data_IF_341959345716
#
_entry.id   IF_341959345716
#
_cell.length_a   1.000
_cell.length_b   1.000
_cell.length_c   1.000
_cell.angle_alpha   90.00
_cell.angle_beta   90.00
_cell.angle_gamma   90.00
#
_symmetry.space_group_name_H-M   'P 1'
#
loop_
_entity.id
_entity.type
_entity.pdbx_description
1 polymer ?
#
# COMPACT_ATOMS: atom_id res chain seq x y z
N UNK A 1 6.05 7.84 -3.17
CA UNK A 1 4.64 8.49 -3.06
C UNK A 1 3.43 7.42 -2.50
N UNK A 2 3.51 6.13 -2.28
CA UNK A 2 2.67 5.22 -1.47
C UNK A 2 2.46 6.15 -0.03
N UNK A 3 3.34 6.33 0.31
CA UNK A 3 3.74 6.70 2.06
C UNK A 3 2.50 7.90 2.12
N UNK A 4 2.70 8.81 1.32
CA UNK A 4 2.15 10.11 1.12
C UNK A 4 0.46 9.79 0.72
N UNK A 5 0.12 8.98 -0.33
CA UNK A 5 -1.39 8.15 -0.86
C UNK A 5 -1.82 7.82 0.59
N UNK A 6 -1.04 6.98 1.47
CA UNK A 6 -1.66 6.40 2.54
C UNK A 6 -2.12 7.94 3.62
N UNK A 7 -0.86 8.32 3.83
CA UNK A 7 -1.19 9.26 4.88
C UNK A 7 -2.40 10.23 4.27
N UNK A 8 -2.70 10.71 3.57
CA UNK A 8 -3.82 11.73 2.77
C UNK A 8 -5.35 10.84 2.42
N UNK A 9 -5.19 9.37 2.62
CA UNK A 9 -6.43 8.72 3.03
C UNK A 9 -6.80 8.56 4.46
N UNK A 10 -5.82 8.36 5.09
CA UNK A 10 -5.74 8.12 7.15
C UNK A 10 -6.19 9.97 7.64
N UNK A 11 -5.84 11.04 6.77
CA UNK A 11 -6.44 12.45 7.05
C UNK A 11 -8.02 12.63 6.43
N UNK A 12 -8.59 11.55 5.79
CA UNK A 12 -9.62 11.83 5.38
C UNK A 12 -9.98 12.20 4.15
N UNK A 13 -8.86 12.56 3.18
CA UNK A 13 -8.96 13.02 2.11
C UNK A 13 -9.30 11.81 1.09
N UNK A 14 -10.77 12.00 0.34
CA UNK A 14 -11.66 11.15 -0.32
C UNK A 14 -11.74 11.45 -1.79
N UNK A 15 -11.48 12.56 -2.23
CA UNK A 15 -11.45 13.08 -3.57
C UNK A 15 -10.36 12.83 -4.57
N UNK A 16 -10.98 11.61 -5.73
CA UNK A 16 -9.53 11.04 -6.84
C UNK A 16 -8.65 12.38 -7.08
N UNK A 17 -9.44 13.26 -7.57
CA UNK A 17 -8.68 14.36 -7.67
C UNK A 17 -7.23 15.04 -6.56
N UNK A 18 -7.51 14.91 -5.40
CA UNK A 18 -6.74 15.26 -4.81
C UNK A 18 -5.65 13.63 -4.36
N UNK A 19 -6.10 12.25 -4.48
CA UNK A 19 -5.14 11.37 -4.47
C UNK A 19 -4.36 11.27 -5.66
N UNK A 20 -4.60 11.68 -6.97
CA UNK A 20 -4.10 11.62 -8.17
C UNK A 20 -2.78 12.15 -8.17
N UNK A 21 -2.90 13.25 -7.10
CA UNK A 21 -1.49 14.17 -7.04
C UNK A 21 0.03 13.18 -6.26
N UNK A 22 -0.81 11.87 -5.88
CA UNK A 22 0.23 10.92 -5.17
C UNK A 22 0.75 9.74 -6.24
N UNK A 23 0.20 9.82 -6.77
CA UNK A 23 0.53 8.53 -8.29
C UNK A 23 1.39 8.60 -8.97
N UNK A 24 2.52 9.91 -8.88
CA UNK A 24 3.37 9.86 -10.11
C UNK A 24 4.18 8.50 -9.76
N UNK A 25 4.29 7.91 -10.68
CA UNK A 25 5.56 7.08 -11.00
C UNK A 25 4.92 5.43 -10.35
N UNK A 26 3.63 5.65 -10.22
CA UNK A 26 2.66 4.71 -9.69
C UNK A 26 1.89 3.79 -10.56
N UNK A 27 1.91 2.77 -11.25
CA UNK A 27 0.57 1.90 -12.21
C UNK A 27 -0.41 2.44 -11.73
N UNK A 28 -1.83 2.38 -11.88
CA UNK A 28 -2.95 2.43 -11.68
C UNK A 28 -3.43 1.57 -12.28
N UNK A 29 -4.12 0.02 -11.35
CA UNK A 29 -4.84 -0.69 -12.16
C UNK A 29 -6.11 -0.55 -11.52
N UNK A 30 -7.11 -0.09 -12.17
CA UNK A 30 -8.40 -0.56 -12.40
C UNK A 30 -9.00 -1.92 -12.34
N UNK A 31 -9.52 -2.74 -11.44
CA UNK A 31 -10.37 -3.65 -11.85
C UNK A 31 -11.55 -3.54 -12.59
N UNK A 32 -12.30 -4.09 -13.48
CA UNK A 32 -13.11 -4.21 -14.67
C UNK A 32 -14.64 -4.01 -13.73
N UNK A 33 -15.33 -3.19 -13.85
CA UNK A 33 -16.54 -3.36 -13.65
C UNK A 33 -17.19 -2.35 -14.86
N UNK A 34 -18.88 -2.89 -14.95
CA UNK A 34 -19.58 -2.26 -15.72
C UNK A 34 -20.34 -1.29 -15.35
N UNK A 35 -19.89 -0.10 -15.99
CA UNK A 35 -19.99 1.44 -16.53
C UNK A 35 -18.05 1.74 -16.30
N UNK A 36 -17.36 1.65 -16.64
CA UNK A 36 -16.01 1.70 -16.02
C UNK A 36 -15.62 2.59 -17.27
N UNK A 37 -16.54 2.55 -18.29
CA UNK A 37 -16.08 3.42 -19.45
C UNK A 37 -16.36 4.98 -19.06
N UNK A 38 -17.33 5.63 -18.01
CA UNK A 38 -17.75 6.74 -17.30
C UNK A 38 -16.47 7.35 -16.30
N UNK A 39 -15.37 6.23 -16.13
CA UNK A 39 -14.87 6.67 -15.70
C UNK A 39 -13.16 7.46 -15.65
N UNK A 40 -13.76 8.71 -15.45
CA UNK A 40 -12.51 9.41 -15.88
C UNK A 40 -11.71 9.85 -14.53
N UNK A 41 -10.34 9.19 -14.71
CA UNK A 41 -9.39 9.75 -13.48
C UNK A 41 -8.36 10.34 -13.89
N UNK A 42 -8.26 11.20 -14.85
CA UNK A 42 -7.58 12.30 -15.06
C UNK A 42 -6.04 12.12 -15.62
N UNK A 43 -5.72 10.48 -15.81
CA UNK A 43 -4.63 10.09 -16.27
C UNK A 43 -4.48 9.21 -16.77
N UNK A 44 -3.78 8.11 -17.25
CA UNK A 44 -3.66 6.98 -17.93
C UNK A 44 -3.41 5.81 -16.96
N UNK A 45 -4.36 4.70 -16.89
CA UNK A 45 -4.67 4.03 -16.06
C UNK A 45 -4.66 2.42 -17.00
N UNK A 46 -4.43 1.00 -16.14
CA UNK A 46 -4.86 0.04 -16.67
C UNK A 46 -6.31 -0.54 -16.06
N UNK A 47 -6.82 -1.48 -16.80
CA UNK A 47 -8.39 -2.13 -16.88
C UNK A 47 -7.77 -3.54 -16.21
N UNK A 48 -7.58 -3.74 -14.83
CA UNK A 48 -7.34 -5.47 -14.61
C UNK A 48 -8.26 -5.89 -14.92
N UNK A 49 -8.72 -7.17 -15.37
CA UNK A 49 -9.62 -7.91 -15.74
C UNK A 49 -9.03 -9.78 -15.55
N UNK A 50 -10.35 -9.86 -14.61
CA UNK A 50 -10.28 -11.02 -14.46
C UNK A 50 -10.43 -12.45 -15.52
N UNK A 51 -10.50 -13.64 -15.28
CA UNK A 51 -10.60 -15.02 -16.35
C UNK A 51 -11.88 -14.76 -16.70
N UNK A 52 -13.03 -14.85 -15.67
CA UNK A 52 -14.74 -14.28 -15.69
C UNK A 52 -14.36 -13.01 -16.57
N UNK A 53 -14.10 -12.17 -16.73
CA UNK A 53 -14.96 -10.55 -17.15
C UNK A 53 -15.31 -11.15 -18.79
N UNK A 54 -16.60 -11.07 -18.58
CA UNK A 54 -17.39 -10.83 -19.80
C UNK A 54 -17.02 -9.78 -21.48
N UNK A 55 -16.66 -8.62 -20.60
CA UNK A 55 -16.42 -7.48 -21.80
C UNK A 55 -15.18 -8.13 -22.35
N UNK A 56 -15.37 -7.67 -24.08
CA UNK A 56 -14.83 -7.79 -24.86
C UNK A 56 -14.14 -6.76 -25.48
N UNK A 57 -14.25 -5.52 -25.30
CA UNK A 57 -13.77 -4.32 -26.13
C UNK A 57 -13.28 -3.33 -24.20
N UNK A 58 -12.53 -2.99 -24.55
CA UNK A 58 -11.61 -1.91 -23.63
C UNK A 58 -10.74 -0.53 -24.38
N UNK A 59 -11.23 0.49 -23.82
CA UNK A 59 -10.38 1.64 -24.30
C UNK A 59 -9.06 1.95 -23.67
N UNK A 60 -8.51 1.32 -22.66
CA UNK A 60 -7.31 1.63 -22.21
C UNK A 60 -6.66 0.31 -21.93
N UNK A 61 -5.45 0.34 -21.91
CA UNK A 61 -4.73 -1.10 -22.20
C UNK A 61 -4.87 -2.15 -21.35
N UNK A 62 -5.18 -3.30 -21.11
CA UNK A 62 -5.47 -4.70 -20.00
C UNK A 62 -4.79 -5.09 -19.59
N UNK A 63 -4.79 -5.20 -18.18
CA UNK A 63 -3.58 -6.35 -17.18
C UNK A 63 -4.42 -7.45 -16.57
N UNK A 64 -4.01 -8.32 -16.34
CA UNK A 64 -4.64 -9.68 -15.60
C UNK A 64 -4.70 -9.69 -14.28
N UNK A 65 -5.83 -9.96 -13.78
CA UNK A 65 -6.22 -9.93 -12.44
C UNK A 65 -6.30 -11.25 -11.89
N UNK A 66 -6.08 -12.07 -10.67
CA UNK A 66 -6.51 -13.08 -10.45
C UNK A 66 -6.27 -13.16 -8.85
N UNK A 67 -7.69 -13.50 -8.17
CA UNK A 67 -8.35 -13.47 -7.29
C UNK A 67 -7.50 -14.65 -6.45
N UNK A 68 -6.89 -14.46 -5.26
CA UNK A 68 -6.39 -15.52 -4.99
C UNK A 68 -6.52 -15.28 -3.03
N UNK A 69 -7.95 -16.61 -3.04
CA UNK A 69 -8.56 -15.97 -1.31
C UNK A 69 -8.61 -17.41 -0.35
N UNK A 70 -8.16 -18.82 -0.89
CA UNK A 70 -7.93 -19.92 -0.33
C UNK A 70 -6.81 -20.46 -1.23
N UNK A 71 -6.01 -21.33 -0.06
CA UNK A 71 -4.62 -22.27 -1.31
C UNK A 71 -5.41 -23.54 -1.44
N UNK A 72 -6.21 -23.92 -1.44
CA UNK A 72 -6.70 -25.54 -1.48
C UNK A 72 -8.07 -25.34 -2.05
N UNK A 73 -8.87 -26.11 -2.53
CA UNK A 73 -10.24 -25.64 -2.92
C UNK A 73 -10.72 -26.17 -1.33
N UNK A 74 -10.56 -26.81 -0.12
CA UNK A 74 -11.42 -27.52 1.00
C UNK A 74 -11.20 -25.61 1.60
N UNK A 75 -10.67 -24.98 1.54
CA UNK A 75 -10.39 -23.91 2.37
C UNK A 75 -11.28 -22.94 1.79
N UNK A 76 -12.28 -23.56 1.24
CA UNK A 76 -13.40 -22.36 0.73
C UNK A 76 -14.45 -22.54 1.50
N UNK A 77 -14.36 -23.65 1.69
CA UNK A 77 -15.61 -23.85 3.10
C UNK A 77 -14.82 -23.61 4.66
N UNK A 78 -13.92 -22.92 4.97
CA UNK A 78 -13.62 -22.38 6.23
C UNK A 78 -13.71 -21.30 5.70
N UNK A 79 -13.33 -20.01 4.78
CA UNK A 79 -13.71 -19.13 4.14
C UNK A 79 -14.89 -18.71 4.01
N UNK A 80 -15.90 -19.55 3.85
CA UNK A 80 -17.16 -19.33 4.14
C UNK A 80 -18.14 -19.33 5.29
N UNK A 81 -17.36 -19.94 6.61
CA UNK A 81 -17.86 -20.06 7.71
C UNK A 81 -16.80 -18.61 8.50
N UNK A 82 -16.03 -17.91 8.07
CA UNK A 82 -14.90 -16.88 8.50
C UNK A 82 -15.80 -15.42 7.98
N UNK A 83 -16.32 -15.98 6.83
CA UNK A 83 -17.24 -14.98 6.38
C UNK A 83 -18.77 -14.85 6.70
N UNK A 84 -19.35 -15.70 6.99
CA UNK A 84 -20.42 -15.99 8.14
C UNK A 84 -20.42 -15.17 9.61
N UNK A 85 -19.18 -15.59 10.25
CA UNK A 85 -18.75 -15.08 11.49
C UNK A 85 -18.80 -13.25 11.30
N UNK A 86 -18.22 -13.50 10.20
CA UNK A 86 -17.37 -11.74 9.93
C UNK A 86 -18.68 -10.40 9.88
N UNK A 87 -19.75 -11.19 9.03
CA UNK A 87 -20.51 -10.79 8.44
C UNK A 87 -22.03 -10.80 9.73
N UNK A 88 -22.08 -11.67 10.59
CA UNK A 88 -22.86 -12.27 11.38
C UNK A 88 -24.21 -12.67 10.94
N UNK A 89 -23.70 -13.72 9.68
CA UNK A 89 -25.01 -13.88 9.15
C UNK A 89 -25.30 -15.86 9.17
N UNK A 90 -25.82 -16.62 9.08
CA UNK A 90 -26.35 -17.62 9.35
C UNK A 90 -24.96 -18.36 7.88
N UNK A 91 -24.88 -19.47 8.00
CA UNK A 91 -23.63 -19.93 7.26
C UNK A 91 -24.57 -20.41 5.63
N UNK A 92 -25.50 -20.87 6.19
CA UNK A 92 -26.65 -21.34 4.51
C UNK A 92 -26.78 -19.89 4.26
N UNK A 93 -26.66 -18.48 4.26
CA UNK A 93 -27.01 -17.50 4.04
C UNK A 93 -25.77 -16.66 2.69
N UNK A 94 -24.60 -17.29 3.41
CA UNK A 94 -23.09 -17.14 2.92
C UNK A 94 -22.74 -18.04 1.59
N UNK A 95 -22.56 -17.61 0.52
CA UNK A 95 -22.39 -18.25 -0.69
C UNK A 95 -20.83 -18.70 -0.52
N UNK A 96 -20.79 -20.15 -1.36
CA UNK A 96 -19.43 -20.72 -1.03
C UNK A 96 -19.09 -20.16 -2.82
N UNK A 97 -17.34 -19.73 -2.24
CA UNK A 97 -16.98 -19.12 -3.49
C UNK A 97 -16.27 -19.58 -4.07
N UNK A 98 -16.39 -18.71 -5.60
CA UNK A 98 -15.78 -19.34 -6.95
C UNK A 98 -15.01 -20.32 -6.92
N UNK A 99 -14.93 -22.06 -7.35
CA UNK A 99 -13.69 -22.18 -7.88
C UNK A 99 -12.25 -21.31 -8.39
N UNK A 100 -12.73 -19.85 -8.67
CA UNK A 100 -11.62 -19.41 -9.52
C UNK A 100 -10.63 -18.43 -8.58
N UNK A 101 -11.05 -18.65 -7.05
CA UNK A 101 -10.24 -17.77 -6.22
C UNK A 101 -9.23 -18.82 -5.76
N UNK A 102 -8.88 -19.81 -6.05
CA UNK A 102 -7.90 -20.83 -5.71
C UNK A 102 -6.56 -20.63 -5.95
N UNK A 103 -5.71 -20.79 -5.70
CA UNK A 103 -4.34 -20.38 -5.95
C UNK A 103 -4.06 -21.79 -7.02
N UNK A 104 -2.99 -20.95 -8.35
CA UNK A 104 -2.69 -22.32 -9.41
C UNK A 104 -1.62 -21.08 -9.75
N UNK A 105 -0.94 -22.64 -9.97
CA UNK A 105 0.72 -22.27 -10.71
C UNK A 105 0.13 -20.96 -11.79
N UNK A 106 1.84 -20.62 -12.49
CA UNK A 106 1.78 -19.50 -12.96
C UNK A 106 1.74 -19.96 -14.78
N UNK A 107 2.21 -21.01 -14.91
CA UNK A 107 1.93 -21.89 -15.97
C UNK A 107 0.00 -21.89 -16.09
N UNK A 108 -0.76 -22.24 -14.95
CA UNK A 108 -2.11 -22.32 -15.23
C UNK A 108 -2.73 -21.51 -15.61
N UNK A 109 -2.13 -20.19 -14.89
CA UNK A 109 -2.83 -18.77 -15.17
C UNK A 109 -2.41 -17.92 -15.99
N UNK A 110 -1.48 -17.99 -16.50
CA UNK A 110 -1.04 -17.96 -18.07
C UNK A 110 -2.21 -18.70 -19.25
N UNK A 111 -2.56 -19.65 -18.93
CA UNK A 111 -3.30 -20.35 -20.07
C UNK A 111 -4.70 -19.77 -19.92
N UNK A 112 -5.23 -19.39 -18.71
CA UNK A 112 -6.41 -18.81 -18.70
C UNK A 112 -6.44 -17.47 -19.04
N UNK A 113 -5.42 -16.79 -19.12
CA UNK A 113 -5.46 -15.52 -19.70
C UNK A 113 -5.34 -15.58 -21.28
N UNK A 114 -4.79 -16.66 -21.97
CA UNK A 114 -4.02 -16.68 -23.31
C UNK A 114 -5.20 -16.63 -23.63
N UNK A 115 -6.07 -17.65 -23.91
CA UNK A 115 -7.49 -17.84 -24.60
C UNK A 115 -8.09 -16.65 -24.66
N UNK A 116 -8.04 -15.44 -23.78
CA UNK A 116 -9.34 -14.68 -23.94
C UNK A 116 -8.64 -13.40 -24.05
N UNK A 117 -7.88 -12.73 -22.97
CA UNK A 117 -6.66 -11.97 -23.26
C UNK A 117 -5.73 -11.41 -22.93
N UNK A 118 -4.85 -12.40 -24.27
CA UNK A 118 -3.59 -12.49 -25.02
C UNK A 118 -2.47 -11.11 -24.26
N UNK A 119 -3.70 -9.87 -25.04
CA UNK A 119 -3.13 -8.30 -25.21
C UNK A 119 -2.69 -8.24 -23.45
N UNK A 120 -3.24 -8.89 -22.61
CA UNK A 120 -3.39 -8.16 -20.98
C UNK A 120 -2.23 -9.31 -20.73
N UNK A 121 -1.57 -10.34 -20.73
CA UNK A 121 -0.67 -10.86 -20.81
C UNK A 121 1.20 -9.76 -21.48
N UNK A 122 1.07 -9.64 -22.60
CA UNK A 122 2.07 -8.56 -23.29
C UNK A 122 1.95 -7.26 -22.13
N UNK A 123 0.90 -6.85 -22.11
CA UNK A 123 0.84 -5.34 -21.61
C UNK A 123 1.35 -6.00 -20.15
N UNK A 124 1.48 -6.88 -19.03
CA UNK A 124 1.68 -7.31 -17.96
C UNK A 124 3.32 -7.31 -18.00
N UNK A 125 3.80 -8.24 -19.54
CA UNK A 125 5.94 -7.94 -19.73
C UNK A 125 5.96 -6.31 -19.61
N UNK A 126 5.45 -6.01 -20.73
CA UNK A 126 5.89 -4.30 -20.58
C UNK A 126 5.84 -3.42 -19.49
N UNK A 127 4.83 -3.91 -18.12
CA UNK A 127 4.89 -3.05 -17.43
C UNK A 127 5.58 -3.63 -16.44
N UNK A 128 6.00 -4.87 -16.60
CA UNK A 128 7.08 -5.17 -15.20
C UNK A 128 8.40 -4.79 -15.70
N UNK A 129 8.76 -4.82 -17.04
CA UNK A 129 10.09 -4.91 -17.76
C UNK A 129 10.76 -3.02 -17.21
N UNK A 130 9.87 -2.61 -17.22
CA UNK A 130 9.56 -0.98 -17.42
C UNK A 130 10.11 -0.41 -15.59
N UNK A 131 9.60 -1.63 -14.58
CA UNK A 131 9.94 -1.11 -13.33
C UNK A 131 11.20 -1.53 -12.71
N UNK A 132 11.93 -0.56 -12.67
CA UNK A 132 13.09 -0.70 -11.79
C UNK A 132 13.41 0.41 -10.62
N UNK A 133 13.30 -0.57 -9.53
CA UNK A 133 12.99 0.12 -8.26
C UNK A 133 14.14 -0.82 -7.54
N UNK A 134 14.81 0.74 -7.02
CA UNK A 134 15.77 -0.11 -5.56
C UNK A 134 15.57 0.61 -4.00
N UNK A 135 15.33 -0.54 -3.48
CA UNK A 135 15.04 -0.39 -2.31
C UNK A 135 15.86 0.30 -1.50
N UNK A 136 15.87 1.28 -0.74
CA UNK A 136 16.72 1.86 -0.04
C UNK A 136 16.62 1.47 1.21
N UNK A 137 17.41 0.86 1.83
CA UNK A 137 17.25 -0.05 3.06
C UNK A 137 17.92 0.56 4.18
N UNK A 138 18.54 2.30 3.99
CA UNK A 138 19.31 2.53 4.64
C UNK A 138 17.61 3.12 5.93
N UNK A 139 18.26 3.31 7.49
CA UNK A 139 17.77 3.69 8.56
C UNK A 139 17.52 4.78 8.24
N UNK A 140 16.57 5.28 8.38
CA UNK A 140 15.86 7.17 8.48
C UNK A 140 14.96 6.95 9.68
N UNK A 141 15.86 7.33 10.69
CA UNK A 141 15.31 8.22 11.45
C UNK A 141 14.39 9.04 11.06
N UNK A 142 13.20 9.22 11.92
CA UNK A 142 12.17 10.61 11.90
C UNK A 142 13.14 11.66 12.80
N UNK A 143 13.27 12.97 11.96
CA UNK A 143 13.55 13.97 12.81
C UNK A 143 12.46 14.72 12.87
N UNK A 144 12.33 15.41 14.47
CA UNK A 144 11.14 16.44 14.80
C UNK A 144 11.45 17.68 13.95
N UNK A 145 12.17 17.96 13.98
CA UNK A 145 12.66 19.34 12.99
C UNK A 145 13.64 19.60 12.01
N UNK A 146 13.14 18.98 10.98
CA UNK A 146 13.73 19.16 9.44
C UNK A 146 15.04 20.41 9.10
N UNK A 147 15.03 21.17 9.69
CA UNK A 147 15.07 22.75 9.47
C UNK A 147 16.56 23.01 10.72
N UNK A 148 16.88 21.87 11.56
CA UNK A 148 17.56 22.15 12.77
C UNK A 148 18.30 20.70 12.85
N UNK A 149 19.47 20.90 13.21
CA UNK A 149 20.10 19.65 13.74
C UNK A 149 19.05 19.18 14.74
N UNK A 150 19.24 17.72 15.21
CA UNK A 150 18.29 16.65 16.22
C UNK A 150 18.92 17.38 17.30
N UNK A 151 20.21 17.43 17.54
CA UNK A 151 20.88 17.82 18.76
C UNK A 151 20.49 19.14 19.23
N UNK A 152 20.91 19.70 18.67
CA UNK A 152 20.41 21.15 19.43
C UNK A 152 18.89 21.48 19.65
N UNK A 153 18.13 20.83 18.86
CA UNK A 153 16.00 20.50 19.44
C UNK A 153 16.50 19.80 20.49
N UNK A 154 17.16 18.93 20.47
CA UNK A 154 17.38 18.35 21.97
C UNK A 154 17.79 18.63 23.10
N UNK A 155 18.98 20.01 22.87
CA UNK A 155 19.47 20.19 23.88
C UNK A 155 18.66 21.58 24.32
N UNK A 156 17.91 22.18 23.66
CA UNK A 156 17.06 23.54 23.60
C UNK A 156 16.06 22.84 24.63
N UNK A 157 15.20 21.69 24.45
CA UNK A 157 14.42 21.53 24.71
C UNK A 157 14.59 20.36 26.45
N UNK A 158 15.85 19.66 26.83
CA UNK A 158 16.38 19.54 27.62
C UNK A 158 16.40 20.69 29.04
N UNK A 159 17.09 21.69 28.57
CA UNK A 159 17.57 23.02 28.76
C UNK A 159 16.16 23.58 29.67
N UNK A 160 15.15 23.65 28.65
CA UNK A 160 13.70 24.02 29.08
C UNK A 160 13.49 23.18 30.15
N UNK A 161 13.11 21.78 29.77
CA UNK A 161 12.73 20.91 31.05
C UNK A 161 13.28 21.21 32.21
N UNK A 162 14.53 20.87 32.47
CA UNK A 162 15.27 21.67 33.29
C UNK A 162 14.88 23.01 34.08
N UNK A 163 14.54 23.79 33.73
CA UNK A 163 14.36 25.41 33.80
C UNK A 163 12.75 25.08 34.98
N UNK A 164 11.78 24.41 33.86
CA UNK A 164 10.64 23.93 34.06
C UNK A 164 10.18 23.20 35.77
N UNK A 165 11.43 21.94 35.80
CA UNK A 165 11.08 21.55 36.82
C UNK A 165 12.11 22.06 38.19
N UNK A 166 12.63 23.48 37.99
CA UNK A 166 13.81 24.15 38.99
C UNK A 166 14.71 22.96 38.87
N UNK A 167 15.07 22.52 38.52
CA UNK A 167 16.31 21.59 38.59
C UNK A 167 17.89 22.57 37.62
N UNK A 168 17.83 23.77 37.98
CA UNK A 168 18.73 24.67 37.73
C UNK A 168 20.56 24.56 37.75
N UNK A 169 20.98 23.61 38.77
CA UNK A 169 22.41 23.59 39.89
C UNK A 169 23.15 22.73 38.57
N UNK A 170 24.56 23.52 38.59
CA UNK A 170 25.61 23.08 37.76
C UNK A 170 25.69 21.29 37.73
N UNK A 171 25.27 20.96 38.75
CA UNK A 171 25.08 19.20 38.68
C UNK A 171 23.88 18.88 37.56
N UNK A 172 23.10 18.72 37.62
CA UNK A 172 21.98 18.94 36.31
C UNK A 172 22.75 19.09 35.12
N UNK A 173 23.44 20.25 34.97
CA UNK A 173 24.03 20.96 33.87
C UNK A 173 24.88 20.03 33.34
N UNK A 174 25.94 19.57 34.01
CA UNK A 174 27.15 18.53 33.35
C UNK A 174 26.21 17.41 33.52
N UNK A 175 25.42 17.19 33.82
CA UNK A 175 25.05 15.66 33.67
C UNK A 175 24.12 15.71 32.20
N UNK A 176 23.55 16.93 31.98
CA UNK A 176 22.87 17.10 30.25
C UNK A 176 23.57 16.95 29.70
N UNK A 177 25.30 17.76 29.94
CA UNK A 177 25.80 17.34 28.74
C UNK A 177 26.49 16.22 28.53
N UNK A 178 26.58 15.47 29.60
CA UNK A 178 26.82 13.93 29.49
C UNK A 178 26.51 13.45 28.52
N UNK A 179 24.48 13.10 28.97
CA UNK A 179 23.80 12.74 28.41
C UNK A 179 23.83 12.95 26.57
N UNK A 180 24.16 13.70 26.57
CA UNK A 180 23.62 14.47 25.02
C UNK A 180 25.11 14.04 24.38
N UNK A 181 26.01 13.89 25.07
CA UNK A 181 27.26 13.69 24.50
C UNK A 181 27.65 11.87 24.02
N UNK A 182 26.94 11.09 24.91
CA UNK A 182 26.38 9.73 24.69
C UNK A 182 25.52 9.51 23.44
N UNK A 183 24.33 10.50 23.65
CA UNK A 183 23.47 10.53 22.65
C UNK A 183 24.37 10.93 20.78
N UNK A 184 24.85 11.43 20.90
CA UNK A 184 25.81 12.46 19.55
C UNK A 184 26.54 11.00 19.06
N UNK A 185 27.50 10.73 20.06
CA UNK A 185 28.24 9.47 19.67
C UNK A 185 27.31 8.30 19.37
N UNK A 186 26.35 8.02 19.44
CA UNK A 186 25.26 6.91 19.30
C UNK A 186 24.61 7.13 17.94
N UNK A 187 24.67 8.06 17.77
CA UNK A 187 24.16 8.78 16.09
C UNK A 187 22.83 9.21 16.18
#
# INVERSE_FOLDING_TARGET
QLMKLSTAKMQGEKTWSVLSQYLEDIAVIVPYFDGLESLELGRDYYIGVYPETLASEFHHPILPLYRVNAFESRDREVLQVLTAIKENLPLREVPLRSRQDVFISASSLEKLFLERFPQALDNLEKLISGISYDLDTSLKLPRFNPARPAVEELRERAELGLTQKGLTSEEYQDRLDQELAVIHDMG
#
